data_IF_920964020457
#
_entry.id   IF_920964020457
#
_cell.length_a   1.000
_cell.length_b   1.000
_cell.length_c   1.000
_cell.angle_alpha   90.00
_cell.angle_beta   90.00
_cell.angle_gamma   90.00
#
_symmetry.space_group_name_H-M   'P 1'
#
loop_
_entity.id
_entity.type
_entity.pdbx_description
1 polymer ?
#
# COMPACT_ATOMS: atom_id res chain seq x y z
N UNK A 1 3.68 -11.24 3.29
CA UNK A 1 2.62 -9.70 3.67
C UNK A 1 1.61 -9.39 2.69
N UNK A 2 2.30 -8.55 1.69
CA UNK A 2 1.15 -8.18 0.46
C UNK A 2 0.17 -9.06 0.44
N UNK A 3 0.51 -10.18 -0.52
CA UNK A 3 0.04 -11.06 -0.57
C UNK A 3 -1.61 -11.83 -0.15
N UNK A 4 -1.26 -11.89 1.27
CA UNK A 4 -1.83 -11.91 2.51
C UNK A 4 -3.25 -10.93 2.09
N UNK A 5 -2.70 -9.77 2.22
CA UNK A 5 -3.79 -8.69 2.18
C UNK A 5 -4.35 -8.74 0.96
N UNK A 6 -3.65 -8.95 0.02
CA UNK A 6 -4.44 -9.29 -1.78
C UNK A 6 -5.44 -10.19 -1.70
N UNK A 7 -5.04 -11.05 -1.32
CA UNK A 7 -6.23 -12.06 -0.62
C UNK A 7 -7.52 -12.37 -0.04
N UNK A 8 -7.13 -11.19 0.82
CA UNK A 8 -8.30 -11.28 1.96
C UNK A 8 -9.43 -9.62 1.72
N UNK A 9 -8.24 -8.39 0.98
CA UNK A 9 -8.82 -7.02 0.77
C UNK A 9 -10.51 -7.59 0.34
N UNK A 10 -10.91 -8.45 -0.57
CA UNK A 10 -11.95 -8.26 -0.86
C UNK A 10 -13.47 -8.29 -0.37
N UNK A 11 -13.16 -9.41 0.78
CA UNK A 11 -13.85 -9.90 1.88
C UNK A 11 -13.48 -9.05 3.36
N UNK A 12 -12.93 -8.59 3.49
CA UNK A 12 -12.43 -7.87 4.83
C UNK A 12 -12.04 -6.73 4.68
N UNK A 13 -11.74 -6.06 3.90
CA UNK A 13 -11.20 -5.02 3.53
C UNK A 13 -9.74 -5.00 3.70
N UNK A 14 -8.69 -3.38 3.37
CA UNK A 14 -7.79 -3.33 3.48
C UNK A 14 -7.39 -2.82 4.40
N UNK A 15 -7.95 -1.74 5.58
CA UNK A 15 -7.76 -1.31 6.51
C UNK A 15 -7.43 -2.08 7.82
N UNK A 16 -8.69 -2.75 8.29
CA UNK A 16 -8.91 -3.99 9.12
C UNK A 16 -7.39 -5.21 8.99
N UNK A 17 -7.38 -5.55 7.86
CA UNK A 17 -6.25 -6.30 7.54
C UNK A 17 -4.42 -5.13 8.46
N UNK A 18 -4.22 -4.20 7.56
CA UNK A 18 -3.16 -3.65 8.40
C UNK A 18 -3.26 -3.50 9.46
N UNK A 19 -4.19 -3.20 10.28
CA UNK A 19 -4.30 -3.20 12.07
C UNK A 19 -3.95 -4.44 12.67
N UNK A 20 -4.69 -5.75 12.10
CA UNK A 20 -4.02 -7.05 12.64
C UNK A 20 -2.22 -7.05 12.49
N UNK A 21 -2.33 -7.27 10.95
CA UNK A 21 -0.52 -6.82 10.19
C UNK A 21 0.12 -6.09 11.36
N UNK A 22 -0.40 -5.21 11.94
CA UNK A 22 0.62 -3.97 12.46
C UNK A 22 1.34 -2.92 11.33
N UNK A 23 0.75 -2.93 10.32
CA UNK A 23 1.34 -2.17 9.37
C UNK A 23 0.47 -1.06 9.24
N UNK A 24 1.12 0.25 8.48
CA UNK A 24 0.60 1.54 7.82
C UNK A 24 -0.59 1.04 6.24
N UNK A 25 -1.50 1.51 6.50
CA UNK A 25 -2.26 1.50 5.15
C UNK A 25 -1.86 2.02 3.90
N UNK A 26 -0.63 3.00 4.01
CA UNK A 26 -0.12 3.93 3.49
C UNK A 26 0.71 2.82 2.56
N UNK A 27 1.75 1.89 3.78
CA UNK A 27 2.50 0.97 3.28
C UNK A 27 1.97 -0.46 1.68
N UNK A 28 0.69 -0.47 2.09
CA UNK A 28 -0.15 -1.52 0.87
C UNK A 28 -0.26 -0.49 -0.19
N UNK A 29 -0.28 0.92 -0.46
CA UNK A 29 -1.06 1.75 -1.49
C UNK A 29 0.15 1.59 -2.61
N UNK A 30 1.42 1.61 -1.83
CA UNK A 30 2.53 2.03 -2.54
C UNK A 30 3.09 0.79 -2.94
N UNK A 31 2.18 -0.72 -2.41
CA UNK A 31 2.68 -1.53 -2.60
C UNK A 31 1.80 -1.62 -3.98
N UNK A 32 0.70 -1.38 -4.14
CA UNK A 32 -0.35 -2.24 -4.85
C UNK A 32 0.26 -0.72 -6.66
N UNK A 33 0.53 0.40 -5.98
CA UNK A 33 0.86 1.14 -6.95
C UNK A 33 2.08 0.67 -7.84
N UNK A 34 3.05 0.17 -6.94
CA UNK A 34 4.03 -0.48 -7.66
C UNK A 34 3.61 -1.67 -8.91
N UNK A 35 2.95 -2.16 -8.67
CA UNK A 35 2.35 -3.29 -9.17
C UNK A 35 1.09 -3.10 -10.42
N UNK A 36 0.69 -2.64 -9.91
CA UNK A 36 -0.33 -1.90 -10.91
C UNK A 36 0.06 -1.19 -11.73
N UNK A 37 1.41 -0.18 -11.77
CA UNK A 37 2.41 0.24 -12.97
C UNK A 37 3.61 0.34 -12.33
N UNK A 38 4.28 -0.62 -13.37
CA UNK A 38 5.72 -0.61 -13.38
C UNK A 38 6.17 0.80 -13.83
N UNK A 39 5.14 0.83 -14.69
CA UNK A 39 5.81 2.09 -15.33
C UNK A 39 5.99 3.39 -14.48
N UNK A 40 4.41 3.08 -13.93
CA UNK A 40 4.36 4.51 -12.96
C UNK A 40 4.69 4.80 -11.79
N UNK A 41 6.28 4.47 -11.56
CA UNK A 41 7.26 5.12 -10.43
C UNK A 41 7.33 6.75 -11.15
N UNK A 42 5.81 7.09 -10.74
CA UNK A 42 5.81 8.49 -11.13
C UNK A 42 6.17 9.29 -10.22
N UNK A 43 6.61 10.58 -10.60
CA UNK A 43 7.40 11.73 -10.15
C UNK A 43 6.32 12.40 -8.69
N UNK A 44 5.39 11.84 -8.31
CA UNK A 44 4.75 12.72 -7.46
C UNK A 44 4.91 11.88 -6.16
N UNK A 45 5.00 9.83 -6.04
CA UNK A 45 5.39 9.85 -5.03
C UNK A 45 6.42 10.47 -4.19
N UNK A 46 7.55 10.96 -5.17
CA UNK A 46 8.76 11.35 -4.24
C UNK A 46 8.67 12.23 -3.79
N UNK A 47 7.24 13.17 -3.33
CA UNK A 47 6.88 14.53 -2.72
C UNK A 47 6.03 14.48 -1.41
N UNK A 48 5.18 13.13 -1.22
CA UNK A 48 4.65 12.95 -0.24
C UNK A 48 5.19 11.87 0.97
N UNK A 49 6.71 11.45 0.84
CA UNK A 49 7.94 11.26 1.47
C UNK A 49 8.46 12.27 2.10
N UNK A 50 8.47 13.57 1.29
CA UNK A 50 9.00 14.55 1.67
C UNK A 50 8.49 15.66 2.94
N UNK A 51 6.81 14.98 3.26
CA UNK A 51 6.47 15.93 4.64
C UNK A 51 5.99 14.19 5.59
N UNK A 52 7.19 13.91 5.62
CA UNK A 52 6.71 13.49 6.95
C UNK A 52 8.35 13.23 7.81
N UNK A 53 9.45 14.02 7.39
CA UNK A 53 10.15 15.11 8.89
C UNK A 53 9.78 15.46 9.98
#
# INVERSE_FOLDING_TARGET
MMSFIDAHREDQGIEPICRELAIAPPSYHEHAVRIIDPGKRAARARSDEEMRG
#
